data_IF_966682405117
#
_entry.id   IF_966682405117
#
_cell.length_a   1.000
_cell.length_b   1.000
_cell.length_c   1.000
_cell.angle_alpha   90.00
_cell.angle_beta   90.00
_cell.angle_gamma   90.00
#
_symmetry.space_group_name_H-M   'P 1'
#
loop_
_entity.id
_entity.type
_entity.pdbx_description
1 polymer ?
#
# COMPACT_ATOMS: atom_id res chain seq x y z
N UNK A 1 -18.95 11.03 -15.17
CA UNK A 1 -18.19 10.00 -14.32
C UNK A 1 -17.14 10.45 -13.75
N UNK A 2 -16.72 9.71 -12.45
CA UNK A 2 -15.83 10.31 -11.65
C UNK A 2 -14.89 9.56 -11.58
N UNK A 3 -13.58 9.89 -11.60
CA UNK A 3 -12.20 8.76 -11.66
C UNK A 3 -11.77 9.36 -10.10
N UNK A 4 -11.77 7.76 -9.15
CA UNK A 4 -11.20 7.34 -7.44
C UNK A 4 -9.85 7.58 -8.10
N UNK A 5 -8.81 7.66 -7.74
CA UNK A 5 -7.68 7.06 -7.47
C UNK A 5 -7.74 6.41 -5.65
N UNK A 6 -7.27 5.17 -5.85
CA UNK A 6 -6.82 4.42 -5.23
C UNK A 6 -5.16 4.25 -4.91
N UNK A 7 -4.65 5.46 -4.03
CA UNK A 7 -3.40 5.43 -3.60
C UNK A 7 -2.58 4.45 -3.49
N UNK A 8 -2.36 3.57 -3.97
CA UNK A 8 -1.16 2.18 -3.82
C UNK A 8 -0.66 1.78 -5.63
N UNK A 9 0.20 1.54 -5.33
CA UNK A 9 0.76 0.72 -6.57
C UNK A 9 1.03 -1.13 -6.45
N UNK A 10 -0.38 -1.35 -5.34
CA UNK A 10 -0.25 -2.97 -5.30
C UNK A 10 -1.55 -2.50 -6.70
N UNK A 11 -1.51 -3.72 -7.76
CA UNK A 11 -2.29 -4.00 -8.66
C UNK A 11 -3.37 -4.93 -7.71
N UNK A 12 -3.44 -5.67 -7.30
CA UNK A 12 -3.98 -6.79 -6.65
C UNK A 12 -5.03 -6.42 -5.68
N UNK A 13 -4.78 -4.81 -5.20
CA UNK A 13 -5.25 -3.97 -4.41
C UNK A 13 -6.38 -3.24 -5.04
N UNK A 14 -5.69 -2.68 -6.38
CA UNK A 14 -6.61 -2.06 -7.06
C UNK A 14 -7.51 -2.82 -8.03
N UNK A 15 -7.64 -4.23 -8.41
CA UNK A 15 -8.30 -5.15 -8.77
C UNK A 15 -9.45 -5.30 -8.13
N UNK A 16 -8.86 -5.90 -6.66
CA UNK A 16 -10.08 -6.38 -5.03
C UNK A 16 -10.96 -5.60 -5.02
N UNK A 17 -10.42 -4.17 -5.23
CA UNK A 17 -11.62 -2.64 -5.08
C UNK A 17 -12.08 -3.23 -5.82
N UNK A 18 -12.31 -3.20 -7.24
CA UNK A 18 -13.06 -2.88 -8.45
C UNK A 18 -13.96 -4.03 -8.51
N UNK A 19 -13.64 -5.44 -7.86
CA UNK A 19 -14.85 -6.68 -7.94
C UNK A 19 -15.32 -6.38 -6.29
N UNK A 20 -15.15 -5.76 -5.49
CA UNK A 20 -15.75 -5.42 -4.37
C UNK A 20 -16.65 -4.54 -4.39
N UNK A 21 -16.26 -3.33 -4.77
CA UNK A 21 -17.03 -2.04 -5.43
C UNK A 21 -18.07 -2.18 -6.54
N UNK A 22 -17.94 -3.13 -7.66
CA UNK A 22 -17.98 -2.83 -8.86
C UNK A 22 -19.52 -2.59 -8.97
N UNK A 23 -20.63 -3.06 -8.58
CA UNK A 23 -21.51 -3.03 -8.55
C UNK A 23 -22.24 -1.57 -8.02
N UNK A 24 -21.87 -0.95 -7.13
CA UNK A 24 -21.51 0.80 -6.78
C UNK A 24 -21.12 1.33 -7.63
N UNK A 25 -19.74 1.22 -7.92
CA UNK A 25 -19.03 2.17 -9.25
C UNK A 25 -20.22 2.31 -10.32
N UNK A 26 -20.65 1.16 -11.17
CA UNK A 26 -21.67 1.14 -11.85
C UNK A 26 -22.69 1.93 -11.81
N UNK A 27 -23.12 1.62 -10.47
CA UNK A 27 -24.61 2.45 -9.91
C UNK A 27 -24.40 4.13 -9.92
N UNK A 28 -22.83 4.49 -9.51
CA UNK A 28 -22.31 6.19 -8.94
C UNK A 28 -22.37 6.71 -10.12
N UNK A 29 -21.52 5.80 -11.39
CA UNK A 29 -20.79 6.39 -12.28
C UNK A 29 -19.01 6.31 -12.17
N UNK A 30 -18.45 5.59 -10.95
CA UNK A 30 -17.56 5.80 -10.54
C UNK A 30 -16.46 5.16 -10.64
N UNK A 31 -15.29 5.40 -11.56
CA UNK A 31 -14.26 4.53 -11.97
C UNK A 31 -13.16 4.16 -11.27
N UNK A 32 -12.58 3.18 -10.93
CA UNK A 32 -11.34 3.32 -9.96
C UNK A 32 -10.05 3.31 -10.92
N UNK A 33 -8.81 3.97 -10.41
CA UNK A 33 -7.84 3.75 -11.23
C UNK A 33 -6.78 3.53 -9.79
N UNK A 34 -5.43 3.48 -10.36
CA UNK A 34 -4.28 3.24 -9.02
C UNK A 34 -3.08 3.83 -9.22
N UNK A 35 -2.26 4.12 -8.54
CA UNK A 35 -1.13 5.54 -8.55
C UNK A 35 -0.39 4.87 -10.02
N UNK A 36 -0.33 3.38 -10.34
CA UNK A 36 0.01 3.48 -11.69
C UNK A 36 0.09 4.13 -12.95
N UNK A 37 -1.30 4.51 -12.60
CA UNK A 37 -1.28 4.94 -13.83
C UNK A 37 -1.41 6.53 -13.94
N UNK A 38 -0.65 7.21 -12.80
CA UNK A 38 0.13 8.27 -13.02
C UNK A 38 1.52 8.05 -12.71
N UNK A 39 2.57 7.57 -13.72
CA UNK A 39 3.52 7.38 -13.17
C UNK A 39 4.45 8.37 -13.16
N UNK A 40 4.33 9.47 -13.63
CA UNK A 40 4.95 11.08 -13.14
C UNK A 40 4.88 11.29 -11.44
N UNK A 41 4.34 10.94 -10.77
CA UNK A 41 3.64 11.16 -9.42
C UNK A 41 4.79 10.23 -9.17
N UNK A 42 6.19 10.84 -7.88
CA UNK A 42 6.64 9.85 -7.22
C UNK A 42 5.98 9.00 -6.06
N UNK A 43 6.90 8.31 -5.68
CA UNK A 43 6.49 7.46 -4.64
C UNK A 43 6.08 8.72 -3.67
N UNK A 44 5.03 8.17 -2.93
CA UNK A 44 5.32 8.38 -1.08
C UNK A 44 5.40 7.91 -0.14
N UNK A 45 6.42 8.74 0.17
CA UNK A 45 7.25 8.07 1.55
C UNK A 45 6.34 8.29 2.70
N UNK A 46 6.29 6.83 3.42
CA UNK A 46 5.27 6.65 4.58
C UNK A 46 6.35 7.01 6.21
N UNK A 47 6.15 8.10 6.27
CA UNK A 47 6.59 9.02 7.43
C UNK A 47 6.24 8.84 8.63
N UNK A 48 5.15 8.38 8.93
CA UNK A 48 4.37 8.34 10.17
C UNK A 48 4.40 6.29 10.61
N UNK A 49 3.61 6.98 12.07
CA UNK A 49 4.11 5.63 12.84
C UNK A 49 2.84 4.94 13.17
N UNK A 50 1.89 5.45 12.51
CA UNK A 50 0.35 4.47 12.32
C UNK A 50 0.05 4.74 11.10
N UNK A 51 -0.78 3.15 10.82
CA UNK A 51 -0.96 2.86 9.45
C UNK A 51 -1.92 3.82 9.22
N UNK A 52 -2.97 4.31 9.59
CA UNK A 52 -4.20 5.44 9.43
C UNK A 52 -3.10 7.03 8.79
N UNK A 53 -1.91 7.35 9.71
CA UNK A 53 -1.67 8.02 9.26
C UNK A 53 -0.16 8.01 7.76
N UNK A 54 -0.07 6.87 7.65
CA UNK A 54 0.20 6.42 6.39
C UNK A 54 -0.63 6.53 4.92
N UNK A 55 -1.70 5.91 5.74
CA UNK A 55 -2.62 5.94 4.29
C UNK A 55 -3.12 7.67 4.27
N UNK A 56 -3.06 8.60 4.91
CA UNK A 56 -3.42 9.84 4.72
C UNK A 56 -2.33 10.60 3.75
N UNK A 57 -0.88 10.25 4.12
CA UNK A 57 -0.15 10.99 3.63
C UNK A 57 -0.18 10.40 1.91
N UNK A 58 -0.59 9.34 1.69
CA UNK A 58 -0.51 8.25 0.26
C UNK A 58 -2.29 9.26 -0.37
N UNK A 59 -2.92 9.12 0.35
CA UNK A 59 -4.55 9.93 -0.29
C UNK A 59 -4.14 11.10 -0.18
N UNK A 60 -3.63 12.39 0.36
CA UNK A 60 -3.27 13.15 0.16
C UNK A 60 -2.36 13.81 -0.91
N UNK A 61 -1.12 12.90 -1.20
CA UNK A 61 -0.55 13.09 -2.22
C UNK A 61 -0.85 13.29 -3.28
N UNK A 62 -2.12 11.67 -3.47
CA UNK A 62 -2.10 11.72 -4.94
C UNK A 62 -3.09 12.67 -5.27
N UNK A 63 -4.30 13.29 -4.13
CA UNK A 63 -5.65 13.83 -4.36
C UNK A 63 -4.80 15.37 -5.08
N UNK A 64 -3.98 15.79 -4.15
CA UNK A 64 -2.93 17.17 -4.55
C UNK A 64 -2.25 16.93 -5.88
N UNK A 65 -1.68 15.77 -6.00
CA UNK A 65 -1.05 15.48 -7.44
C UNK A 65 -1.69 15.58 -9.11
N UNK A 66 -3.04 15.01 -8.74
CA UNK A 66 -3.88 14.49 -9.44
C UNK A 66 -4.98 15.33 -9.66
N UNK A 67 -5.30 16.06 -8.68
CA UNK A 67 -6.81 16.85 -8.65
C UNK A 67 -7.66 16.05 -8.63
N UNK A 68 -7.41 14.59 -8.52
CA UNK A 68 -8.97 13.94 -8.19
C UNK A 68 -9.23 13.30 -6.96
N UNK A 69 -9.90 12.68 -6.51
CA UNK A 69 -10.30 12.06 -5.33
C UNK A 69 -9.96 10.80 -5.30
N UNK A 70 -8.80 10.70 -4.12
CA UNK A 70 -8.04 9.48 -3.38
C UNK A 70 -8.47 8.81 -2.36
N UNK A 71 -8.17 7.82 -1.68
CA UNK A 71 -8.52 6.71 -1.35
C UNK A 71 -7.11 6.24 -0.97
N UNK A 72 -6.86 6.27 -0.22
CA UNK A 72 -5.63 5.58 0.42
C UNK A 72 -6.30 4.28 1.63
N UNK A 73 -4.92 2.85 1.76
CA UNK A 73 -5.28 2.11 2.87
C UNK A 73 -3.79 1.71 3.34
N UNK A 74 -3.57 1.60 4.46
CA UNK A 74 -1.96 1.09 4.61
C UNK A 74 -2.49 -0.28 5.77
N UNK A 75 -1.69 -1.38 5.63
CA UNK A 75 -1.82 -2.40 6.28
C UNK A 75 -0.85 -3.52 6.62
N UNK A 76 -0.33 -3.81 7.56
CA UNK A 76 0.89 -4.96 8.30
C UNK A 76 0.77 -5.99 9.01
N UNK A 77 1.79 -6.46 9.31
CA UNK A 77 1.50 -7.68 9.97
C UNK A 77 1.92 -6.83 11.63
N UNK A 78 0.91 -7.40 12.36
CA UNK A 78 1.90 -7.21 14.14
C UNK A 78 1.97 -8.61 14.93
N UNK A 79 2.87 -8.55 15.42
CA UNK A 79 3.23 -10.00 16.32
C UNK A 79 3.73 -9.59 17.63
N UNK A 80 2.95 -10.01 18.53
CA UNK A 80 3.10 -9.85 19.90
C UNK A 80 4.18 -10.29 20.32
N UNK A 81 4.68 -11.09 20.31
CA UNK A 81 6.14 -11.61 20.79
C UNK A 81 7.46 -10.58 20.61
N UNK A 82 7.03 -9.83 19.13
CA UNK A 82 7.92 -8.72 18.62
C UNK A 82 7.71 -7.31 19.25
N UNK A 83 6.57 -7.28 20.21
CA UNK A 83 6.11 -5.60 20.79
C UNK A 83 5.18 -5.38 19.71
N UNK A 84 4.36 -6.02 19.03
CA UNK A 84 3.71 -5.18 17.54
C UNK A 84 4.48 -5.00 16.07
N UNK A 85 5.67 -5.41 16.61
CA UNK A 85 6.28 -5.09 15.22
C UNK A 85 5.63 -6.38 14.32
N UNK A 86 6.03 -6.36 12.64
CA UNK A 86 6.89 -5.14 11.92
C UNK A 86 6.01 -3.90 12.10
N UNK A 87 4.29 -4.33 11.87
CA UNK A 87 3.87 -2.98 11.73
C UNK A 87 3.15 -2.31 10.69
N UNK A 88 3.71 -0.52 10.84
CA UNK A 88 3.51 -0.30 9.84
C UNK A 88 5.29 -0.17 9.12
N UNK A 89 6.25 -1.18 9.66
CA UNK A 89 7.58 -1.59 8.60
C UNK A 89 7.27 -2.94 8.21
N UNK A 90 6.02 -2.94 8.48
CA UNK A 90 5.67 -4.77 7.46
C UNK A 90 6.55 -5.11 6.22
N UNK A 91 6.05 -3.82 4.70
CA UNK A 91 6.80 -3.91 3.36
C UNK A 91 7.89 -3.78 3.78
N UNK A 92 8.85 -3.22 4.57
CA UNK A 92 10.08 -2.49 4.70
C UNK A 92 11.03 -3.55 5.98
N UNK A 93 10.46 -4.34 6.32
CA UNK A 93 11.12 -4.94 7.28
C UNK A 93 12.26 -6.16 7.22
N UNK A 94 12.90 -6.07 6.09
CA UNK A 94 14.14 -6.92 5.94
C UNK A 94 14.85 -5.62 5.29
N UNK A 95 14.67 -4.77 5.09
CA UNK A 95 15.46 -3.43 4.90
C UNK A 95 16.65 -3.91 3.32
N UNK A 96 17.45 -4.15 2.90
CA UNK A 96 17.78 -4.40 1.80
C UNK A 96 18.52 -5.81 1.88
N UNK A 97 17.86 -6.53 2.77
CA UNK A 97 18.27 -8.11 2.50
C UNK A 97 18.03 -8.60 1.35
N UNK A 98 16.59 -8.37 0.45
CA UNK A 98 16.66 -8.78 -0.64
C UNK A 98 17.55 -8.11 -1.87
N UNK A 99 18.00 -7.35 -1.75
CA UNK A 99 18.53 -6.61 -2.85
C UNK A 99 18.23 -4.86 -2.87
N UNK A 100 18.98 -4.52 -3.00
CA UNK A 100 18.57 -2.54 -3.28
C UNK A 100 17.69 -2.85 -4.86
N UNK A 101 17.89 -3.18 -5.82
CA UNK A 101 17.06 -3.40 -7.05
C UNK A 101 15.68 -4.38 -6.63
N UNK A 102 15.62 -4.95 -5.68
CA UNK A 102 14.88 -6.11 -5.21
C UNK A 102 12.95 -5.66 -6.33
N UNK A 103 12.31 -5.99 -6.58
CA UNK A 103 10.99 -6.01 -6.89
C UNK A 103 10.22 -6.44 -5.53
N UNK A 104 8.98 -5.88 -6.23
CA UNK A 104 7.77 -6.05 -5.04
C UNK A 104 7.88 -7.37 -4.39
N UNK A 105 7.85 -8.75 -5.23
CA UNK A 105 7.59 -9.42 -4.76
C UNK A 105 8.66 -10.39 -3.88
N UNK A 106 10.14 -9.95 -4.50
CA UNK A 106 11.06 -10.35 -3.53
C UNK A 106 11.61 -9.77 -2.34
N UNK A 107 10.88 -8.92 -2.19
CA UNK A 107 10.69 -7.56 -0.93
C UNK A 107 9.72 -8.07 0.17
N UNK A 108 8.79 -8.70 -0.46
CA UNK A 108 7.91 -9.34 0.41
C UNK A 108 8.07 -10.68 0.45
N UNK A 109 8.14 -11.64 0.02
CA UNK A 109 9.31 -12.70 0.16
C UNK A 109 10.25 -12.65 1.27
N UNK A 110 11.24 -11.92 0.91
CA UNK A 110 12.42 -11.62 2.19
C UNK A 110 11.73 -11.71 3.79
N UNK A 111 10.59 -9.66 3.50
CA UNK A 111 10.04 -9.97 4.67
C UNK A 111 9.62 -10.81 5.99
N UNK A 112 8.52 -11.51 4.91
CA UNK A 112 8.13 -12.92 5.93
C UNK A 112 9.26 -13.82 5.91
N UNK A 113 10.33 -14.02 5.29
CA UNK A 113 11.50 -15.29 5.86
C UNK A 113 11.84 -14.47 6.87
N UNK A 114 12.08 -13.10 6.83
CA UNK A 114 12.99 -12.82 8.45
C UNK A 114 12.12 -12.61 9.55
N UNK A 115 10.48 -12.18 8.92
CA UNK A 115 9.75 -12.26 10.23
C UNK A 115 9.70 -13.53 10.76
N UNK A 116 9.29 -14.97 10.22
CA UNK A 116 9.33 -16.40 10.36
C UNK A 116 10.59 -16.42 11.10
N UNK A 117 11.70 -16.39 10.61
CA UNK A 117 13.30 -16.39 11.52
C UNK A 117 13.08 -16.07 12.79
N UNK A 118 12.62 -14.18 12.82
CA UNK A 118 12.44 -14.11 14.41
C UNK A 118 11.08 -14.77 14.98
N UNK A 119 10.63 -15.08 14.74
CA UNK A 119 9.40 -15.89 15.63
C UNK A 119 10.11 -17.39 15.99
N UNK A 120 10.68 -17.73 15.00
CA UNK A 120 10.96 -19.24 15.33
C UNK A 120 12.14 -19.39 16.42
N UNK A 121 11.70 -20.87 17.22
CA UNK A 121 12.50 -21.19 18.45
C UNK A 121 14.02 -21.97 17.77
#
# INVERSE_FOLDING_TARGET
MTTVVLATRNEHKVHELRQILGDLCAELGLTIVGADDFPEVPEVAETEVTFIGNARLKAVALAAATGLPAVADDSGLTVEVLGGSPGVFSARWSGTHAGVDAGRAQRDAANLRLLLEQVAD
#
